data_IF_245880013650
#
_entry.id   IF_245880013650
#
_cell.length_a   1.000
_cell.length_b   1.000
_cell.length_c   1.000
_cell.angle_alpha   90.00
_cell.angle_beta   90.00
_cell.angle_gamma   90.00
#
_symmetry.space_group_name_H-M   'P 1'
#
loop_
_entity.id
_entity.type
_entity.pdbx_description
1 polymer ?
#
# COMPACT_ATOMS: atom_id res chain seq x y z
N UNK A 1 -25.39 13.01 -9.84
CA UNK A 1 -24.25 12.12 -10.05
C UNK A 1 -24.50 10.59 -9.22
N UNK A 2 -24.53 9.42 -9.60
CA UNK A 2 -24.23 8.37 -8.75
C UNK A 2 -22.57 7.83 -7.91
N UNK A 3 -23.36 8.20 -6.52
CA UNK A 3 -21.42 7.54 -5.92
C UNK A 3 -21.30 6.99 -6.80
N UNK A 4 -19.55 6.84 -6.37
CA UNK A 4 -18.65 5.87 -6.60
C UNK A 4 -18.91 5.32 -5.32
N UNK A 5 -19.05 3.55 -5.60
CA UNK A 5 -19.04 2.81 -4.37
C UNK A 5 -17.73 1.48 -4.67
N UNK A 6 -17.36 1.13 -3.83
CA UNK A 6 -16.58 0.28 -3.51
C UNK A 6 -17.69 -0.86 -2.86
N UNK A 7 -17.70 -2.12 -3.40
CA UNK A 7 -18.38 -3.08 -2.17
C UNK A 7 -17.30 -3.51 -1.09
N UNK A 8 -18.93 -4.06 -0.26
CA UNK A 8 -17.91 -4.62 0.94
C UNK A 8 -17.18 -5.40 0.71
N UNK A 9 -17.34 -6.61 -0.28
CA UNK A 9 -16.17 -7.43 -0.37
C UNK A 9 -14.95 -6.93 -0.59
N UNK A 10 -15.10 -5.48 -2.04
CA UNK A 10 -13.68 -5.35 -2.47
C UNK A 10 -12.76 -4.80 -1.12
N UNK A 11 -13.93 -3.75 -0.39
CA UNK A 11 -12.88 -3.17 0.27
C UNK A 11 -12.57 -3.77 2.22
N UNK A 12 -12.79 -5.19 2.15
CA UNK A 12 -12.73 -5.92 3.20
C UNK A 12 -11.39 -6.27 2.86
N UNK A 13 -11.31 -7.01 1.56
CA UNK A 13 -10.11 -7.25 0.81
C UNK A 13 -9.01 -6.23 1.06
N UNK A 14 -8.98 -5.25 0.32
CA UNK A 14 -8.44 -3.89 0.62
C UNK A 14 -7.44 -4.00 1.94
N UNK A 15 -8.79 -3.93 3.05
CA UNK A 15 -8.46 -3.52 4.18
C UNK A 15 -7.95 -4.85 4.90
N UNK A 16 -8.00 -5.97 4.58
CA UNK A 16 -7.08 -7.22 5.48
C UNK A 16 -5.72 -7.15 4.75
N UNK A 17 -5.26 -6.30 3.37
CA UNK A 17 -4.33 -6.11 3.23
C UNK A 17 -3.42 -5.50 3.94
N UNK A 18 -4.17 -4.17 4.38
CA UNK A 18 -3.57 -2.94 5.01
C UNK A 18 -3.46 -3.40 6.88
N UNK A 19 -4.52 -4.36 6.91
CA UNK A 19 -4.28 -4.74 8.58
C UNK A 19 -3.69 -5.56 8.61
N UNK A 20 -2.91 -6.42 8.07
CA UNK A 20 -1.62 -7.40 7.57
C UNK A 20 -1.48 -7.49 6.63
N UNK A 21 -0.21 -6.64 5.93
CA UNK A 21 0.57 -6.91 5.15
C UNK A 21 1.81 -7.60 4.94
N UNK A 22 2.20 -8.52 5.79
CA UNK A 22 2.99 -9.30 5.64
C UNK A 22 2.42 -10.74 5.91
N UNK A 23 1.16 -11.07 5.73
CA UNK A 23 0.59 -12.31 5.73
C UNK A 23 0.20 -12.67 4.02
N UNK A 24 0.21 -13.93 3.66
CA UNK A 24 -0.60 -14.51 2.53
C UNK A 24 -1.62 -14.19 1.79
N UNK A 25 -1.83 -14.06 0.40
CA UNK A 25 -2.83 -14.02 0.22
C UNK A 25 -3.95 -14.73 0.92
N UNK A 26 -3.48 -16.28 1.01
CA UNK A 26 -4.37 -17.29 1.73
C UNK A 26 -4.67 -17.18 2.97
N UNK A 27 -4.03 -16.48 3.67
CA UNK A 27 -4.25 -16.79 5.20
C UNK A 27 -5.10 -15.02 5.62
N UNK A 28 -4.74 -14.03 4.89
CA UNK A 28 -5.83 -13.06 4.78
C UNK A 28 -7.36 -13.37 4.35
N UNK A 29 -7.50 -14.49 3.24
CA UNK A 29 -8.68 -14.65 2.77
C UNK A 29 -9.19 -15.87 3.33
N UNK A 30 -8.66 -16.71 4.44
CA UNK A 30 -8.77 -17.63 5.65
C UNK A 30 -9.33 -16.55 6.34
N UNK A 31 -8.51 -15.12 7.18
CA UNK A 31 -8.84 -14.32 8.06
C UNK A 31 -10.15 -13.73 7.57
N UNK A 32 -10.88 -13.43 6.59
CA UNK A 32 -11.93 -12.95 6.00
C UNK A 32 -13.65 -14.08 5.63
N UNK A 33 -13.39 -15.09 5.52
CA UNK A 33 -14.07 -16.74 5.78
C UNK A 33 -14.22 -16.71 4.23
N UNK A 34 -13.16 -16.58 3.32
CA UNK A 34 -13.60 -16.50 1.64
C UNK A 34 -12.26 -17.58 1.40
N UNK A 35 -12.28 -18.21 0.09
CA UNK A 35 -10.89 -18.89 -0.65
C UNK A 35 -10.60 -17.74 -1.36
N UNK A 36 -9.02 -18.38 -1.02
CA UNK A 36 -8.08 -17.43 -1.60
C UNK A 36 -8.40 -17.14 -3.41
N UNK A 37 -8.79 -17.90 -3.95
CA UNK A 37 -9.26 -17.46 -5.35
C UNK A 37 -10.14 -16.24 -5.19
N UNK A 38 -11.25 -16.24 -4.49
CA UNK A 38 -11.91 -15.54 -4.13
C UNK A 38 -11.50 -13.87 -3.46
N UNK A 39 -10.77 -14.11 -3.32
CA UNK A 39 -9.97 -13.10 -2.76
C UNK A 39 -9.07 -11.65 -3.52
N UNK A 40 -8.20 -12.82 -4.30
CA UNK A 40 -7.60 -12.14 -5.53
C UNK A 40 -8.61 -12.11 -6.92
N UNK A 41 -9.86 -12.30 -7.03
CA UNK A 41 -10.87 -11.89 -7.63
C UNK A 41 -10.89 -10.52 -7.12
N UNK A 42 -11.72 -10.42 -5.80
CA UNK A 42 -12.01 -9.29 -4.92
C UNK A 42 -10.90 -8.34 -5.09
N UNK A 43 -9.62 -8.46 -4.94
CA UNK A 43 -8.55 -7.93 -5.19
C UNK A 43 -8.91 -6.52 -6.91
N UNK A 44 -8.50 -7.76 -7.68
CA UNK A 44 -8.52 -7.43 -9.14
C UNK A 44 -9.91 -6.69 -9.43
N UNK A 45 -10.85 -7.10 -8.85
CA UNK A 45 -12.29 -5.85 -9.19
C UNK A 45 -12.40 -4.58 -8.62
N UNK A 46 -11.50 -4.37 -7.09
CA UNK A 46 -11.57 -3.45 -6.51
C UNK A 46 -10.43 -2.76 -7.20
N UNK A 47 -9.55 -3.01 -8.22
CA UNK A 47 -8.10 -2.56 -8.57
C UNK A 47 -9.04 -1.36 -10.28
N UNK A 48 -9.86 -2.39 -10.77
CA UNK A 48 -10.80 -1.98 -12.04
C UNK A 48 -12.08 -0.75 -11.54
N UNK A 49 -12.57 -0.97 -10.49
CA UNK A 49 -13.35 -0.22 -9.33
C UNK A 49 -12.62 0.98 -8.99
N UNK A 50 -11.63 1.00 -8.65
CA UNK A 50 -10.90 1.91 -8.48
C UNK A 50 -10.10 2.63 -9.53
N UNK A 51 -9.84 2.65 -11.04
CA UNK A 51 -9.59 2.42 -12.25
C UNK A 51 -7.86 2.36 -12.05
N UNK A 52 -7.21 1.69 -11.32
CA UNK A 52 -5.93 1.26 -11.70
C UNK A 52 -5.78 -0.02 -11.65
N UNK A 53 -4.46 -0.57 -11.96
CA UNK A 53 -3.77 -1.63 -12.10
C UNK A 53 -2.96 -2.67 -12.01
N UNK A 54 -2.98 -2.00 -10.25
CA UNK A 54 -1.64 -2.56 -9.45
C UNK A 54 -2.16 -2.89 -7.88
N UNK A 55 -2.07 -3.35 -7.02
CA UNK A 55 -2.57 -3.53 -5.32
C UNK A 55 -1.68 -2.17 -5.31
N UNK A 56 -0.50 -1.69 -5.08
CA UNK A 56 -0.04 -0.69 -4.80
C UNK A 56 -0.81 0.75 -5.28
N UNK A 57 -0.84 0.81 -6.44
CA UNK A 57 -2.08 1.62 -6.81
C UNK A 57 -3.61 2.14 -6.18
N UNK A 58 -3.98 0.83 -5.92
CA UNK A 58 -5.16 0.71 -5.26
C UNK A 58 -5.47 0.93 -3.76
N UNK A 59 -3.85 0.21 -3.13
CA UNK A 59 -4.18 0.69 -1.65
C UNK A 59 -3.75 2.26 -1.48
N UNK A 60 -3.11 2.82 -2.32
CA UNK A 60 -3.07 4.53 -2.17
C UNK A 60 -4.01 5.36 -2.55
N UNK A 61 -4.84 4.74 -3.64
CA UNK A 61 -6.12 5.24 -4.19
C UNK A 61 -7.01 4.98 -2.86
N UNK A 62 -7.26 4.19 -2.17
CA UNK A 62 -7.90 3.66 -1.27
C UNK A 62 -7.62 4.65 -0.01
N UNK A 63 -6.22 5.25 0.04
CA UNK A 63 -6.00 5.83 1.23
C UNK A 63 -6.21 6.67 1.08
N UNK A 64 -5.93 7.35 -0.21
CA UNK A 64 -6.21 8.94 -0.17
C UNK A 64 -7.88 9.21 -0.64
N UNK A 65 -8.88 7.99 -1.10
CA UNK A 65 -9.87 8.09 -1.03
C UNK A 65 -11.03 8.52 0.35
N UNK A 66 -9.90 7.78 1.52
CA UNK A 66 -10.46 7.89 2.98
C UNK A 66 -11.68 6.65 2.81
N UNK A 67 -11.06 5.85 2.16
CA UNK A 67 -11.98 4.26 2.20
C UNK A 67 -11.50 3.25 2.58
N UNK A 68 -10.33 2.78 3.26
CA UNK A 68 -9.35 2.40 3.97
C UNK A 68 -8.38 3.09 5.30
N UNK A 69 -8.77 2.00 6.51
CA UNK A 69 -8.30 2.91 7.86
C UNK A 69 -6.83 2.05 7.55
N UNK A 70 -5.57 3.05 7.85
CA UNK A 70 -4.50 2.88 8.33
C UNK A 70 -3.94 2.76 10.09
N UNK A 71 -3.78 2.20 10.39
CA UNK A 71 -3.83 2.34 11.62
C UNK A 71 -1.93 2.90 12.16
N UNK A 72 -2.20 3.97 13.18
CA UNK A 72 -0.84 3.94 13.26
C UNK A 72 -0.10 3.07 14.42
N UNK A 73 1.32 2.66 14.27
CA UNK A 73 2.00 2.15 15.24
C UNK A 73 1.97 2.84 16.70
N UNK A 74 1.69 2.12 17.61
CA UNK A 74 2.23 2.78 19.24
C UNK A 74 3.37 3.20 19.17
N UNK A 75 3.50 4.28 19.70
CA UNK A 75 4.97 5.10 19.64
C UNK A 75 6.29 4.32 20.95
N UNK A 76 7.43 4.07 21.02
CA UNK A 76 8.07 4.17 19.76
C UNK A 76 9.24 2.99 19.53
N UNK A 77 9.03 2.09 18.47
CA UNK A 77 10.20 1.97 18.03
C UNK A 77 11.00 2.73 17.12
N UNK A 78 11.98 3.68 18.12
CA UNK A 78 12.57 5.10 17.15
C UNK A 78 13.74 4.09 16.44
N UNK A 79 14.31 2.87 16.66
CA UNK A 79 15.28 2.67 15.58
C UNK A 79 15.27 2.48 14.15
N UNK A 80 13.72 1.78 13.76
CA UNK A 80 13.41 1.80 12.37
C UNK A 80 13.38 2.98 11.31
N UNK A 81 12.45 4.38 12.42
CA UNK A 81 12.09 5.15 12.11
C UNK A 81 13.50 5.98 11.23
N UNK A 82 14.98 6.07 11.76
CA UNK A 82 16.06 6.59 12.19
C UNK A 82 16.85 6.24 11.22
N UNK A 83 16.42 4.46 11.04
CA UNK A 83 17.53 3.64 9.30
C UNK A 83 16.60 4.03 8.21
N UNK A 84 14.94 4.46 8.11
CA UNK A 84 14.55 4.82 7.06
C UNK A 84 14.70 6.15 6.77
N UNK A 85 14.60 7.20 7.51
CA UNK A 85 14.96 8.44 7.10
C UNK A 85 15.51 9.45 6.24
N UNK A 86 16.63 8.59 5.86
CA UNK A 86 17.82 9.08 4.91
C UNK A 86 16.86 9.70 3.76
N UNK A 87 17.17 10.70 3.34
CA UNK A 87 16.25 11.07 2.07
C UNK A 87 16.58 10.60 0.79
N UNK A 88 16.86 9.66 0.73
CA UNK A 88 16.96 8.50 -0.41
C UNK A 88 15.78 7.26 -0.48
N UNK A 89 15.97 7.07 1.10
CA UNK A 89 15.27 5.43 0.92
C UNK A 89 13.74 6.10 1.11
N UNK A 90 13.63 7.81 1.59
CA UNK A 90 12.12 8.64 1.82
C UNK A 90 11.61 8.46 0.48
N UNK A 91 12.65 9.24 -0.72
CA UNK A 91 12.53 9.07 -1.77
C UNK A 91 11.94 8.05 -2.76
N UNK A 92 12.57 6.75 -2.23
CA UNK A 92 11.65 5.59 -2.89
C UNK A 92 10.48 4.97 -2.43
N UNK A 93 10.04 5.34 -0.72
CA UNK A 93 9.00 5.16 -0.64
C UNK A 93 7.93 5.95 -1.03
N UNK A 94 8.78 7.53 -1.00
CA UNK A 94 7.68 8.34 -1.51
C UNK A 94 6.78 8.26 -2.92
N UNK A 95 8.00 7.77 -3.36
CA UNK A 95 7.63 7.54 -4.78
C UNK A 95 6.28 6.46 -5.33
N UNK A 96 6.59 5.53 -4.38
CA UNK A 96 4.92 4.58 -4.39
C UNK A 96 3.96 5.48 -4.10
N UNK A 97 3.95 6.39 -3.60
CA UNK A 97 2.62 7.31 -3.19
C UNK A 97 2.75 8.13 -4.57
N UNK A 98 3.68 8.78 -5.17
CA UNK A 98 3.27 10.20 -6.24
C UNK A 98 3.06 9.98 -7.05
N UNK A 99 3.91 8.29 -7.61
CA UNK A 99 3.41 7.41 -8.83
C UNK A 99 3.61 5.81 -8.57
N UNK A 100 2.02 5.29 -8.35
CA UNK A 100 1.61 3.88 -7.80
C UNK A 100 1.71 2.92 -8.92
N UNK A 101 1.60 4.40 -10.18
CA UNK A 101 1.36 3.39 -11.68
C UNK A 101 2.74 2.49 -12.24
N UNK A 102 4.11 2.98 -11.80
CA UNK A 102 5.59 2.74 -12.22
C UNK A 102 5.73 1.18 -11.43
N UNK A 103 5.80 0.45 -12.28
CA UNK A 103 6.69 -0.57 -11.94
C UNK A 103 8.30 -0.43 -11.25
N UNK A 104 9.28 -1.48 -11.14
CA UNK A 104 10.51 -1.20 -10.53
C UNK A 104 11.42 -0.65 -11.24
N UNK A 105 11.25 -0.79 -12.75
CA UNK A 105 12.56 -0.29 -13.74
C UNK A 105 11.83 1.12 -13.69
N UNK A 106 11.09 1.67 -14.23
CA UNK A 106 10.32 2.32 -14.50
C UNK A 106 10.50 3.77 -13.80
N UNK A 107 10.45 3.13 -11.77
CA UNK A 107 10.52 3.94 -10.76
C UNK A 107 11.73 4.19 -10.86
N UNK A 108 12.90 3.35 -10.52
CA UNK A 108 14.36 3.42 -10.79
C UNK A 108 14.54 5.02 -12.09
N UNK A 109 14.17 4.53 -13.29
CA UNK A 109 14.64 5.66 -13.90
C UNK A 109 14.15 6.80 -12.95
N UNK A 110 12.60 7.04 -13.06
CA UNK A 110 12.01 8.01 -12.52
C UNK A 110 12.54 8.62 -10.99
N UNK A 111 13.49 7.86 -10.15
CA UNK A 111 14.40 8.28 -9.56
C UNK A 111 15.44 8.20 -9.56
N UNK A 112 16.53 8.49 -11.01
CA UNK A 112 17.53 8.63 -11.71
C UNK A 112 18.65 7.64 -10.48
N UNK A 113 18.33 6.26 -11.03
CA UNK A 113 18.74 5.23 -10.07
C UNK A 113 19.32 3.92 -10.98
N UNK A 114 19.98 3.16 -11.11
CA UNK A 114 19.91 1.96 -11.54
C UNK A 114 19.15 0.90 -11.27
N UNK A 115 18.41 0.08 -11.79
CA UNK A 115 17.27 -0.75 -11.10
C UNK A 115 17.61 -1.77 -9.75
N UNK A 116 19.64 -2.36 -10.35
CA UNK A 116 19.82 -2.53 -8.73
C UNK A 116 20.69 -1.54 -7.53
N UNK A 117 20.39 -0.49 -7.64
CA UNK A 117 20.51 0.50 -6.78
C UNK A 117 19.14 0.61 -5.65
N UNK A 118 17.86 0.66 -6.84
CA UNK A 118 16.67 0.56 -6.28
C UNK A 118 16.31 -0.74 -5.76
N UNK A 119 16.94 -1.85 -5.66
CA UNK A 119 16.68 -3.18 -5.26
C UNK A 119 17.87 -3.04 -3.78
N UNK A 120 18.74 -2.57 -3.84
CA UNK A 120 19.38 -2.62 -2.78
C UNK A 120 19.09 -1.47 -2.02
N UNK A 121 18.10 -0.63 -1.96
CA UNK A 121 17.26 0.43 -1.46
C UNK A 121 15.99 -0.47 -0.99
N UNK A 122 15.41 -1.66 -1.64
CA UNK A 122 14.48 -1.95 -0.73
C UNK A 122 14.53 -3.12 -0.31
N UNK A 123 15.49 -3.76 -0.56
CA UNK A 123 16.34 -5.10 0.35
C UNK A 123 16.58 -4.34 2.13
N UNK A 124 17.12 -2.93 1.73
CA UNK A 124 17.27 -2.40 3.17
C UNK A 124 16.30 -1.90 4.17
N UNK A 125 14.99 -1.54 3.23
CA UNK A 125 14.02 -0.91 3.77
C UNK A 125 13.14 -2.47 4.07
N UNK A 126 13.32 -3.29 3.67
CA UNK A 126 12.15 -4.79 3.84
C UNK A 126 12.72 -5.07 5.28
N UNK A 127 14.43 -5.13 5.30
CA UNK A 127 14.86 -5.77 6.60
C UNK A 127 14.48 -5.08 7.83
N UNK A 128 14.45 -3.24 7.50
CA UNK A 128 14.67 -2.54 8.75
C UNK A 128 13.29 -2.70 9.01
N UNK A 129 11.95 -2.67 8.26
CA UNK A 129 10.61 -3.11 8.41
C UNK A 129 10.40 -4.08 8.97
N UNK A 130 10.82 -5.15 8.63
CA UNK A 130 10.52 -7.08 9.41
C UNK A 130 9.28 -6.98 7.99
N UNK A 131 9.22 -6.98 6.92
CA UNK A 131 8.39 -7.30 5.45
C UNK A 131 8.97 -7.85 4.84
N UNK A 132 8.21 -8.39 4.16
CA UNK A 132 8.63 -9.22 2.98
C UNK A 132 8.74 -8.90 0.97
N UNK A 133 7.64 -8.04 1.63
CA UNK A 133 7.61 -7.50 0.05
C UNK A 133 7.36 -5.48 -0.21
N UNK A 134 6.92 -5.06 -1.41
CA UNK A 134 6.80 -3.87 -1.37
C UNK A 134 5.26 -3.30 -0.94
N UNK A 135 4.15 -3.93 -0.66
CA UNK A 135 2.74 -2.93 0.26
C UNK A 135 3.08 -2.92 1.34
N UNK A 136 3.45 -4.44 1.87
CA UNK A 136 4.10 -4.36 3.16
C UNK A 136 5.09 -3.22 4.04
N UNK A 137 5.75 -2.91 2.99
CA UNK A 137 7.10 -1.98 3.33
C UNK A 137 5.99 -0.19 2.77
N UNK A 138 5.05 -0.20 2.11
CA UNK A 138 4.90 1.06 1.71
C UNK A 138 3.65 1.19 2.96
N UNK A 139 3.06 0.20 3.43
CA UNK A 139 1.99 0.16 4.54
C UNK A 139 2.59 0.39 5.74
N UNK A 140 3.58 -0.33 6.36
CA UNK A 140 4.44 -0.18 7.24
C UNK A 140 5.24 1.38 7.74
N UNK A 141 5.47 1.97 6.30
CA UNK A 141 6.25 3.27 5.88
C UNK A 141 4.91 4.16 6.74
N UNK A 142 3.92 4.23 5.90
CA UNK A 142 2.46 4.71 6.54
C UNK A 142 2.23 5.01 7.72
N UNK A 143 2.05 3.91 8.70
CA UNK A 143 1.57 3.19 9.50
C UNK A 143 2.76 3.89 10.84
N UNK A 144 3.74 4.06 10.60
CA UNK A 144 5.07 4.48 11.19
C UNK A 144 5.34 6.38 11.39
N UNK A 145 4.71 6.70 9.99
CA UNK A 145 5.07 8.02 9.74
C UNK A 145 6.07 9.09 8.49
N UNK A 146 6.79 7.83 8.48
CA UNK A 146 7.96 8.71 7.95
C UNK A 146 7.33 8.58 6.36
N UNK A 147 6.25 8.28 5.57
CA UNK A 147 5.43 9.25 4.65
C UNK A 147 3.86 9.02 5.21
N UNK A 148 3.30 10.10 4.44
CA UNK A 148 2.24 10.59 4.75
C UNK A 148 1.32 10.46 3.63
N UNK A 149 0.22 9.74 3.12
CA UNK A 149 -0.55 10.14 1.89
C UNK A 149 -1.45 10.97 2.40
N UNK A 150 -1.52 11.96 0.76
CA UNK A 150 -2.71 13.13 1.21
C UNK A 150 -3.86 12.25 0.98
N UNK A 151 -5.33 13.52 1.84
CA UNK A 151 -6.59 12.72 1.44
C UNK A 151 -6.53 13.44 0.76
N UNK A 152 -7.48 12.72 -0.44
CA UNK A 152 -8.85 13.95 -1.38
C UNK A 152 -9.40 14.55 -0.73
N UNK A 153 -9.68 15.65 -0.32
CA UNK A 153 -10.52 16.72 0.18
C UNK A 153 -11.69 16.56 -0.02
N UNK A 154 -11.94 16.05 -1.47
CA UNK A 154 -13.45 15.85 -1.53
C UNK A 154 -13.91 14.90 -2.44
N UNK A 155 -14.14 13.82 -2.15
CA UNK A 155 -13.94 12.16 -2.17
C UNK A 155 -15.39 11.82 -1.97
N UNK A 156 -16.26 11.97 -3.20
CA UNK A 156 -17.74 11.37 -3.57
C UNK A 156 -17.25 9.50 -3.05
N UNK A 157 -16.36 9.02 -2.98
CA UNK A 157 -16.49 7.54 -2.93
C UNK A 157 -17.05 7.35 -1.30
N UNK A 158 -17.57 5.71 -1.27
CA UNK A 158 -18.09 5.80 -0.16
C UNK A 158 -17.84 3.54 -0.35
N UNK A 159 -18.23 3.09 0.69
CA UNK A 159 -18.09 1.46 0.80
C UNK A 159 -19.99 1.14 0.58
N UNK A 160 -19.82 0.16 0.15
CA UNK A 160 -21.47 0.23 -0.36
C UNK A 160 -21.83 -0.59 1.23
N UNK A 161 -22.38 -0.91 1.80
CA UNK A 161 -22.97 -1.81 2.87
C UNK A 161 -23.21 -3.10 2.62
#
# INVERSE_FOLDING_TARGET
>A
MKAKTLTYRQWQALQAVIDDPNLSHADRARGIGIAEHTFRSHLRHAYRTLGVHSLTGALVKAMRLGLVRVRPLPEPFMPALFRLATPRRKQVLQSLIDRPELNLEARARYLGMSPHTLDNHLRFIYEVLDVNNLNAALIMAVRLGVITVPQDEESEWRVAA
#
